data_IF_764867788204
#
_entry.id   IF_764867788204
#
_cell.length_a   1.000
_cell.length_b   1.000
_cell.length_c   1.000
_cell.angle_alpha   90.00
_cell.angle_beta   90.00
_cell.angle_gamma   90.00
#
_symmetry.space_group_name_H-M   'P 1'
#
loop_
_entity.id
_entity.type
_entity.pdbx_description
1 polymer ?
#
# COMPACT_ATOMS: atom_id res chain seq x y z
N UNK A 1 8.76 -9.86 11.42
CA UNK A 1 7.60 -10.82 10.08
C UNK A 1 6.50 -10.57 10.38
N UNK A 2 5.65 -9.77 9.13
CA UNK A 2 3.90 -9.47 8.86
C UNK A 2 3.30 -10.37 10.00
N UNK A 3 3.60 -11.51 10.41
CA UNK A 3 2.21 -12.30 11.17
C UNK A 3 2.69 -11.84 12.34
N UNK A 4 3.57 -11.34 13.01
CA UNK A 4 3.80 -11.00 13.98
C UNK A 4 3.56 -9.34 14.35
N UNK A 5 4.03 -8.83 13.51
CA UNK A 5 3.37 -6.93 13.17
C UNK A 5 1.99 -6.70 13.11
N UNK A 6 1.72 -6.83 11.58
CA UNK A 6 0.15 -7.12 11.34
C UNK A 6 -0.60 -8.27 10.94
N UNK A 7 -1.13 -9.06 12.04
CA UNK A 7 -1.53 -10.48 11.71
C UNK A 7 -2.75 -10.50 10.30
N UNK A 8 -3.61 -9.06 10.90
CA UNK A 8 -4.25 -8.87 9.80
C UNK A 8 -4.12 -9.46 8.05
N UNK A 9 -2.99 -8.52 8.18
CA UNK A 9 -2.34 -8.28 6.90
C UNK A 9 -2.01 -9.70 6.50
N UNK A 10 -1.40 -10.58 7.04
CA UNK A 10 -0.83 -11.69 6.96
C UNK A 10 -1.85 -13.05 6.37
N UNK A 11 -3.43 -13.00 7.07
CA UNK A 11 -4.11 -13.10 6.83
C UNK A 11 -5.07 -13.15 5.33
N UNK A 12 -4.73 -11.57 4.94
CA UNK A 12 -5.30 -11.53 3.68
C UNK A 12 -4.25 -11.67 2.30
N UNK A 13 -2.97 -12.15 3.22
CA UNK A 13 -1.85 -12.58 2.01
C UNK A 13 -2.26 -14.08 1.67
N UNK A 14 -3.09 -15.03 2.67
CA UNK A 14 -3.19 -16.37 2.02
C UNK A 14 -4.65 -16.38 0.66
N UNK A 15 -5.33 -15.57 1.78
CA UNK A 15 -6.97 -15.18 1.02
C UNK A 15 -6.47 -14.49 -0.84
N UNK A 16 -5.07 -13.72 -0.87
CA UNK A 16 -4.47 -13.41 -1.95
C UNK A 16 -4.34 -14.43 -2.60
N UNK A 17 -3.52 -15.19 -2.25
CA UNK A 17 -2.78 -16.78 -2.81
C UNK A 17 -4.07 -17.23 -3.02
N UNK A 18 -4.91 -17.45 -2.42
CA UNK A 18 -5.77 -18.57 -3.42
C UNK A 18 -6.45 -17.81 -4.27
N UNK A 19 -7.07 -16.65 -4.21
CA UNK A 19 -7.74 -16.30 -5.52
C UNK A 19 -6.85 -16.35 -6.75
N UNK A 20 -5.60 -15.73 -6.52
CA UNK A 20 -4.19 -15.73 -7.71
C UNK A 20 -4.20 -17.67 -8.02
N UNK A 21 -4.90 -18.14 -7.51
CA UNK A 21 -5.15 -20.01 -8.18
C UNK A 21 -6.48 -20.07 -8.83
N UNK A 22 -7.18 -19.14 -8.52
CA UNK A 22 -8.64 -19.35 -9.57
C UNK A 22 -8.15 -18.75 -11.35
N UNK A 23 -8.81 -19.71 -11.83
CA UNK A 23 -9.36 -19.38 -13.29
C UNK A 23 -10.52 -18.08 -13.58
N UNK A 24 -10.76 -17.50 -12.66
CA UNK A 24 -11.88 -16.59 -12.67
C UNK A 24 -11.35 -15.27 -12.28
N UNK A 25 -11.51 -14.19 -13.38
CA UNK A 25 -11.09 -13.00 -13.21
C UNK A 25 -11.77 -12.00 -12.28
N UNK A 26 -12.67 -12.21 -11.75
CA UNK A 26 -13.16 -11.59 -10.28
C UNK A 26 -12.43 -12.40 -9.31
N UNK A 27 -11.85 -13.47 -8.80
CA UNK A 27 -11.06 -13.68 -8.10
C UNK A 27 -9.71 -12.80 -8.18
N UNK A 28 -9.26 -12.62 -8.83
CA UNK A 28 -7.70 -11.60 -9.48
C UNK A 28 -8.48 -10.03 -8.73
N UNK A 29 -9.20 -9.60 -9.35
CA UNK A 29 -9.71 -8.33 -8.84
C UNK A 29 -9.79 -8.66 -7.37
N UNK A 30 -10.45 -9.61 -6.98
CA UNK A 30 -10.58 -9.68 -4.96
C UNK A 30 -8.85 -9.72 -4.53
N UNK A 31 -7.96 -10.58 -5.66
CA UNK A 31 -6.72 -10.21 -4.73
C UNK A 31 -5.93 -8.99 -4.74
N UNK A 32 -6.39 -8.45 -5.93
CA UNK A 32 -5.82 -6.68 -5.94
C UNK A 32 -6.42 -6.35 -5.04
N UNK A 33 -7.91 -6.79 -5.07
CA UNK A 33 -8.58 -5.35 -3.78
C UNK A 33 -8.09 -5.81 -2.24
N UNK A 34 -7.57 -6.87 -1.56
CA UNK A 34 -6.97 -7.31 -0.77
C UNK A 34 -5.62 -6.56 -0.85
N UNK A 35 -4.58 -6.36 -1.61
CA UNK A 35 -3.62 -5.77 -2.00
C UNK A 35 -3.38 -4.60 -1.05
N UNK A 36 -4.89 -3.67 -2.05
CA UNK A 36 -5.06 -2.55 -1.07
C UNK A 36 -5.46 -2.41 0.35
N UNK A 37 -6.36 -3.22 0.32
CA UNK A 37 -6.63 -3.28 2.49
C UNK A 37 -5.09 -4.11 2.96
N UNK A 38 -4.60 -4.53 2.65
CA UNK A 38 -3.31 -4.81 3.12
C UNK A 38 -2.17 -3.71 3.58
N UNK A 39 -1.98 -2.73 2.50
CA UNK A 39 -1.28 -1.54 2.66
C UNK A 39 -2.17 -0.41 3.73
N UNK A 40 -3.92 -0.46 3.98
CA UNK A 40 -4.60 0.15 4.98
C UNK A 40 -4.01 -0.37 5.82
N UNK A 41 -4.03 -1.76 6.83
CA UNK A 41 -4.02 -2.19 7.75
C UNK A 41 -2.68 -1.90 7.95
N UNK A 42 -1.40 -2.05 7.23
CA UNK A 42 0.20 -1.61 7.62
C UNK A 42 0.08 -0.37 7.68
N UNK A 43 -0.45 0.89 7.17
CA UNK A 43 -0.27 2.01 7.34
C UNK A 43 -1.60 2.64 8.66
N UNK A 44 -2.35 2.28 8.96
CA UNK A 44 -3.17 2.20 10.50
C UNK A 44 -2.02 1.30 11.59
N UNK A 45 -1.33 0.52 11.55
CA UNK A 45 -0.53 0.56 12.25
C UNK A 45 1.21 1.18 12.78
N UNK A 46 1.43 1.23 10.99
CA UNK A 46 2.64 2.13 11.61
C UNK A 46 2.64 3.38 11.28
N UNK A 47 2.08 4.66 10.97
CA UNK A 47 1.66 5.56 10.86
C UNK A 47 -0.45 5.87 10.88
N UNK A 48 -0.87 5.84 11.66
CA UNK A 48 -2.26 6.02 12.24
C UNK A 48 -2.89 6.81 12.03
N UNK A 49 -4.18 6.80 11.46
CA UNK A 49 -5.23 8.00 10.53
C UNK A 49 -5.19 9.30 12.13
N UNK A 50 -5.11 10.38 11.47
CA UNK A 50 -5.34 11.45 11.93
C UNK A 50 -5.95 12.64 11.38
N UNK A 51 -7.04 13.66 12.29
CA UNK A 51 -7.42 14.96 11.44
C UNK A 51 -6.39 15.62 11.38
N UNK A 52 -5.50 15.71 11.71
CA UNK A 52 -4.32 16.85 11.50
C UNK A 52 -3.55 16.80 10.33
N UNK A 53 -3.18 17.44 9.06
CA UNK A 53 -2.52 17.21 8.49
C UNK A 53 -1.13 17.48 8.91
N UNK A 54 -0.24 16.65 8.03
CA UNK A 54 1.32 17.18 7.64
C UNK A 54 1.67 18.42 7.20
N UNK A 55 2.23 19.49 7.69
CA UNK A 55 3.07 20.69 6.73
C UNK A 55 4.23 20.37 6.59
N UNK A 56 4.48 20.27 5.54
CA UNK A 56 6.53 20.26 4.49
C UNK A 56 6.17 21.37 3.85
N UNK A 57 8.03 21.63 3.82
CA UNK A 57 8.10 22.84 2.63
C UNK A 57 8.64 22.13 1.69
N UNK A 58 8.05 22.04 0.60
CA UNK A 58 8.64 21.77 -0.93
C UNK A 58 8.75 22.56 -1.64
N UNK A 59 10.32 23.09 -2.32
CA UNK A 59 10.79 24.10 -3.32
C UNK A 59 10.11 25.13 -2.75
N UNK A 60 10.25 25.63 -1.52
CA UNK A 60 10.07 26.65 -0.84
C UNK A 60 8.36 26.97 -0.65
N UNK A 61 7.36 25.96 -1.18
CA UNK A 61 5.93 26.03 -1.24
C UNK A 61 5.77 25.09 0.22
N UNK A 62 4.73 25.92 1.02
CA UNK A 62 3.82 25.21 2.29
C UNK A 62 2.73 24.42 1.60
N UNK A 63 3.26 22.44 1.52
CA UNK A 63 2.22 21.63 1.17
C UNK A 63 1.41 20.71 2.16
N UNK A 64 0.07 20.78 2.09
CA UNK A 64 -0.34 20.30 3.79
C UNK A 64 -0.71 19.02 3.35
N UNK A 65 -0.41 17.81 3.81
CA UNK A 65 -0.28 16.48 3.46
C UNK A 65 -1.17 15.87 4.00
N UNK A 66 -2.37 15.49 3.71
CA UNK A 66 -3.83 14.72 4.16
C UNK A 66 -3.21 13.37 5.28
N UNK A 67 -3.13 13.35 6.43
CA UNK A 67 -3.31 11.81 6.91
C UNK A 67 -4.71 10.76 7.79
N UNK A 68 -5.50 11.62 7.00
CA UNK A 68 -7.17 10.85 7.65
C UNK A 68 -6.84 8.76 7.08
N UNK A 69 -7.93 8.36 7.51
CA UNK A 69 -7.99 6.81 7.18
C UNK A 69 -8.28 7.00 5.50
N UNK A 70 -8.45 7.52 4.64
CA UNK A 70 -8.42 7.19 3.07
C UNK A 70 -7.13 7.88 2.13
N UNK A 71 -6.46 8.24 3.25
CA UNK A 71 -4.86 8.63 2.75
C UNK A 71 -3.88 8.00 2.84
N UNK A 72 -3.94 6.19 3.09
CA UNK A 72 -3.06 5.66 3.75
C UNK A 72 -1.55 5.49 2.82
N UNK A 73 -1.96 5.83 1.79
CA UNK A 73 -0.36 6.03 0.29
C UNK A 73 0.78 7.11 1.46
N UNK A 74 -0.46 8.29 2.00
CA UNK A 74 0.68 9.97 2.51
C UNK A 74 0.90 9.27 3.80
N UNK A 75 0.17 8.34 4.44
CA UNK A 75 0.76 8.05 5.52
C UNK A 75 1.62 7.15 5.58
N UNK A 76 1.92 6.47 5.03
CA UNK A 76 3.21 5.23 4.38
C UNK A 76 4.30 5.86 3.84
N UNK A 77 4.34 7.11 2.92
CA UNK A 77 5.09 7.84 3.18
C UNK A 77 5.99 8.92 4.24
N UNK A 78 4.52 9.26 4.86
CA UNK A 78 5.30 9.69 6.00
C UNK A 78 5.96 9.22 6.77
N UNK A 79 5.85 7.61 7.02
CA UNK A 79 6.35 6.69 7.56
C UNK A 79 7.68 6.78 7.15
N UNK A 80 7.65 6.30 6.05
CA UNK A 80 8.82 5.90 4.67
C UNK A 80 10.07 7.13 5.62
N UNK A 81 9.62 8.63 5.43
CA UNK A 81 10.61 10.03 5.96
C UNK A 81 11.05 10.03 6.78
N UNK A 82 9.86 9.52 8.20
CA UNK A 82 10.16 9.30 9.65
C UNK A 82 11.40 8.40 9.92
N UNK A 83 11.26 7.31 9.00
CA UNK A 83 12.54 6.35 9.52
C UNK A 83 13.16 5.47 8.25
N UNK A 84 13.42 6.31 7.32
CA UNK A 84 14.72 6.24 6.61
C UNK A 84 15.91 6.85 7.40
N UNK A 85 17.03 6.42 7.03
CA UNK A 85 18.41 6.24 7.03
C UNK A 85 18.81 7.10 6.00
N UNK A 86 18.57 7.26 5.13
CA UNK A 86 19.06 7.97 3.93
C UNK A 86 17.85 8.33 3.02
N UNK A 87 18.18 9.61 2.46
CA UNK A 87 17.03 10.04 1.03
C UNK A 87 17.07 9.03 -0.16
N UNK A 88 18.19 8.40 -0.28
CA UNK A 88 17.87 7.16 -1.59
C UNK A 88 16.76 5.94 -1.09
N UNK A 89 17.15 6.06 0.36
CA UNK A 89 16.28 4.90 0.49
C UNK A 89 14.81 5.50 0.75
N UNK A 90 14.17 6.61 0.80
CA UNK A 90 13.28 7.25 1.13
C UNK A 90 12.77 7.37 -0.47
N UNK A 91 13.51 7.73 -1.81
CA UNK A 91 13.24 8.15 -2.38
C UNK A 91 12.90 6.91 -3.35
N UNK A 92 13.29 6.24 -3.24
CA UNK A 92 13.14 4.71 -3.35
C UNK A 92 12.11 3.76 -3.09
N UNK A 93 11.66 4.18 -1.90
CA UNK A 93 10.24 3.05 -1.01
C UNK A 93 9.00 4.62 -1.36
N UNK A 94 9.58 5.62 -1.42
CA UNK A 94 8.13 6.72 -1.27
C UNK A 94 7.70 6.34 -2.89
N UNK A 95 8.95 6.73 -3.72
CA UNK A 95 8.38 6.77 -5.30
C UNK A 95 7.62 5.12 -5.68
N UNK A 96 8.15 3.99 -5.12
CA UNK A 96 7.38 2.71 -5.15
C UNK A 96 5.89 2.40 -4.60
N UNK A 97 5.56 3.22 -3.02
CA UNK A 97 4.57 3.22 -2.94
C UNK A 97 3.65 4.29 -3.48
N UNK A 98 4.10 5.66 -4.21
CA UNK A 98 3.26 6.72 -4.83
C UNK A 98 2.47 5.23 -6.44
N UNK A 99 3.55 5.24 -6.70
CA UNK A 99 3.05 4.11 -7.54
C UNK A 99 1.75 3.33 -7.63
N UNK A 100 2.24 2.35 -7.09
CA UNK A 100 1.61 1.00 -6.47
C UNK A 100 0.05 1.58 -6.31
N UNK A 101 0.32 3.09 -4.75
CA UNK A 101 -0.57 3.54 -4.32
C UNK A 101 -2.08 4.14 -5.35
N UNK A 102 -1.46 4.69 -6.07
CA UNK A 102 -2.07 5.56 -7.34
C UNK A 102 -2.52 4.58 -8.27
N UNK A 103 -2.29 3.44 -8.80
CA UNK A 103 -2.48 2.09 -9.29
C UNK A 103 -3.44 1.59 -8.46
N UNK A 104 -3.66 0.87 -7.63
CA UNK A 104 -4.48 0.30 -6.91
C UNK A 104 -5.71 1.01 -6.43
N UNK A 105 -5.71 2.41 -5.93
CA UNK A 105 -6.53 3.51 -5.79
C UNK A 105 -7.39 3.56 -7.49
N UNK A 106 -6.85 3.68 -8.31
CA UNK A 106 -7.63 4.00 -9.71
C UNK A 106 -8.08 2.49 -9.80
N UNK A 107 -7.54 1.45 -9.92
CA UNK A 107 -8.45 0.13 -10.57
C UNK A 107 -9.56 0.09 -9.21
N UNK A 108 -9.57 0.33 -8.25
CA UNK A 108 -10.54 0.13 -7.22
C UNK A 108 -11.59 1.09 -7.71
N UNK A 109 -11.32 2.79 -7.72
CA UNK A 109 -12.34 3.47 -8.38
C UNK A 109 -12.93 3.07 -9.67
N UNK A 110 -12.07 2.21 -10.55
CA UNK A 110 -12.81 1.79 -11.71
C UNK A 110 -13.84 0.76 -11.65
N UNK A 111 -13.42 -0.11 -10.30
CA UNK A 111 -14.59 -1.57 -10.02
C UNK A 111 -15.58 -0.75 -9.19
N UNK A 112 -15.74 0.46 -8.49
CA UNK A 112 -17.08 0.31 -8.03
C UNK A 112 -17.74 1.18 -8.97
N UNK A 113 -17.34 1.53 -10.46
CA UNK A 113 -18.00 1.91 -11.41
C UNK A 113 -18.95 1.37 -12.09
N UNK A 114 -18.39 0.24 -12.07
CA UNK A 114 -19.09 -1.40 -12.78
C UNK A 114 -18.26 -1.74 -14.05
N UNK A 115 -17.57 -0.92 -14.04
CA UNK A 115 -16.32 -1.59 -15.49
C UNK A 115 -15.97 -2.96 -14.80
N UNK A 116 -16.73 -4.37 -15.61
CA UNK A 116 -16.41 -4.97 -15.16
C UNK A 116 -14.74 -5.44 -16.55
N UNK A 117 -13.89 -6.21 -15.57
CA UNK A 117 -12.95 -6.75 -16.49
C UNK A 117 -11.29 -5.37 -16.29
N UNK A 118 -11.62 -5.02 -14.89
CA UNK A 118 -10.34 -3.75 -14.93
C UNK A 118 -9.12 -4.65 -15.09
N UNK A 119 -9.14 -6.34 -14.29
CA UNK A 119 -8.00 -7.02 -14.30
C UNK A 119 -8.41 -7.94 -15.31
N UNK A 120 -7.67 -7.83 -16.45
CA UNK A 120 -7.87 -9.44 -17.36
C UNK A 120 -7.06 -10.25 -17.85
N UNK A 121 -6.18 -10.21 -17.06
CA UNK A 121 -4.76 -11.53 -16.66
C UNK A 121 -4.98 -11.57 -15.20
N UNK A 122 -4.27 -12.95 -15.04
CA UNK A 122 -3.48 -13.48 -13.87
C UNK A 122 -2.15 -13.04 -13.54
N UNK A 123 -1.63 -12.12 -14.90
CA UNK A 123 -0.62 -11.56 -14.80
C UNK A 123 -0.12 -10.87 -14.18
N UNK A 124 -1.07 -9.43 -14.49
CA UNK A 124 -1.49 -8.05 -14.24
C UNK A 124 -1.72 -8.05 -12.49
N UNK A 125 -1.98 -9.64 -12.23
CA UNK A 125 -2.89 -9.78 -10.74
C UNK A 125 -1.44 -9.82 -10.09
N UNK A 126 -0.82 -10.88 -10.22
CA UNK A 126 0.48 -11.17 -10.10
C UNK A 126 1.38 -10.14 -9.72
N UNK A 127 1.40 -9.47 -10.37
CA UNK A 127 2.17 -8.28 -10.20
C UNK A 127 1.90 -7.22 -9.18
N UNK A 128 0.64 -7.00 -9.25
CA UNK A 128 0.35 -5.94 -8.08
C UNK A 128 0.68 -6.77 -6.49
N UNK A 129 0.20 -8.29 -6.42
CA UNK A 129 0.72 -8.95 -5.64
C UNK A 129 1.95 -8.64 -4.62
N UNK A 130 3.03 -9.45 -5.68
CA UNK A 130 4.52 -9.35 -5.70
C UNK A 130 4.86 -7.78 -5.28
N UNK A 131 4.48 -7.13 -5.57
CA UNK A 131 4.73 -5.68 -5.56
C UNK A 131 4.48 -5.04 -4.32
N UNK A 132 3.41 -4.95 -3.43
CA UNK A 132 2.46 -5.58 -2.47
C UNK A 132 3.76 -6.40 -1.57
N UNK A 133 4.05 -7.24 -1.52
CA UNK A 133 4.90 -8.21 -0.87
C UNK A 133 5.72 -7.42 -0.78
N UNK A 134 6.28 -6.85 -1.51
CA UNK A 134 8.25 -6.04 -1.52
C UNK A 134 7.99 -5.06 -0.90
N UNK A 135 6.85 -3.62 -1.09
CA UNK A 135 6.86 -2.99 -0.29
C UNK A 135 6.66 -2.85 1.28
N UNK A 136 5.68 -4.34 1.59
CA UNK A 136 5.36 -4.11 2.94
C UNK A 136 6.61 -5.30 3.69
N UNK A 137 7.82 -5.83 3.04
CA UNK A 137 8.82 -5.93 3.37
C UNK A 137 9.81 -4.73 3.71
N UNK A 138 9.74 -4.16 2.91
CA UNK A 138 10.70 -2.65 2.65
C UNK A 138 10.08 -1.80 4.02
N UNK A 139 8.51 -1.87 4.20
CA UNK A 139 8.38 -0.95 5.00
C UNK A 139 8.38 -1.17 6.35
N UNK A 140 8.21 -2.87 6.80
CA UNK A 140 8.44 -3.50 8.12
C UNK A 140 10.00 -3.53 8.28
N UNK A 141 10.82 -3.63 7.75
CA UNK A 141 12.27 -3.06 7.58
C UNK A 141 12.77 -2.05 8.08
N UNK A 142 12.00 -0.79 7.81
CA UNK A 142 12.32 0.48 8.15
C UNK A 142 11.82 0.93 9.70
N UNK A 143 10.42 0.06 9.90
CA UNK A 143 9.85 -0.31 11.44
C UNK A 143 10.65 -0.50 12.22
N UNK A 144 11.64 -1.80 11.86
CA UNK A 144 12.66 -2.72 13.02
C UNK A 144 13.87 -1.71 12.75
N UNK A 145 14.26 -0.92 12.02
CA UNK A 145 15.65 0.07 12.53
C UNK A 145 14.82 1.10 13.37
N UNK A 146 13.69 1.18 13.65
CA UNK A 146 13.40 2.67 14.52
C UNK A 146 13.61 2.26 15.84
N UNK A 147 13.60 1.04 16.53
CA UNK A 147 13.67 0.55 17.97
C UNK A 147 15.54 0.51 18.11
#
# INVERSE_FOLDING_TARGET
>A
MIGGTVPSAAQKFVAVYENLQSDNPEDWSNAVHSCRRILQDLADHLFPATATPRTKLVNGKELRVSLGVDNYINRLVCFTEDNSASERSEEIVGSQLKYLGDRLDSLFRAAQKGSHGIISTRDEADRYVVYTYMLVADLLKLAATAD
#
